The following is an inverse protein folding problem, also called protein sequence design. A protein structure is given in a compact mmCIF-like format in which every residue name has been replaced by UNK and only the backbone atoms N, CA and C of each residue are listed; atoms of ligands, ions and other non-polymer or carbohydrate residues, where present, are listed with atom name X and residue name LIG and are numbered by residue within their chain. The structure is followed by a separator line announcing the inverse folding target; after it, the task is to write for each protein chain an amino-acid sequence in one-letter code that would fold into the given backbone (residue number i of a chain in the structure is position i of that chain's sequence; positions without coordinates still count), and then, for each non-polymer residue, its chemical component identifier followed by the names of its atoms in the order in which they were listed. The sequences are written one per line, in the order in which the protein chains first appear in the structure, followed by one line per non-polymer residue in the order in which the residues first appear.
data_IF_168650437049
#
_entry.id   IF_168650437049
#
_cell.length_a   1.000
_cell.length_b   1.000
_cell.length_c   1.000
_cell.angle_alpha   90.00
_cell.angle_beta   90.00
_cell.angle_gamma   90.00
#
_symmetry.space_group_name_H-M   'P 1'
#
loop_
_entity.id
_entity.type
_entity.pdbx_description
1 polymer ?
#
# COMPACT_ATOMS: atom_id res chain seq x y z
N UNK A 1 31.66 -24.71 6.56
CA UNK A 1 30.87 -25.94 6.32
C UNK A 1 29.33 -25.37 6.39
N UNK A 2 28.66 -24.26 5.25
CA UNK A 2 28.60 -24.22 4.01
C UNK A 2 27.04 -24.70 3.95
N UNK A 3 26.09 -24.39 4.49
CA UNK A 3 24.79 -24.15 4.04
C UNK A 3 25.02 -23.69 2.73
N UNK A 4 25.61 -23.94 1.74
CA UNK A 4 25.63 -23.54 0.26
C UNK A 4 24.55 -23.40 -0.59
N UNK A 5 23.95 -22.62 -0.59
CA UNK A 5 22.72 -22.38 -1.06
C UNK A 5 22.83 -22.99 -2.53
N UNK A 6 21.61 -24.07 -3.17
CA UNK A 6 22.25 -25.60 -4.36
C UNK A 6 21.81 -24.62 -5.35
N UNK A 7 21.11 -23.92 -5.91
CA UNK A 7 20.55 -23.84 -7.13
C UNK A 7 19.78 -22.24 -7.86
N UNK A 8 18.78 -21.63 -6.71
CA UNK A 8 17.82 -20.63 -7.76
C UNK A 8 18.54 -19.20 -7.24
N UNK A 9 18.69 -18.91 -5.83
CA UNK A 9 18.92 -17.93 -5.44
C UNK A 9 20.23 -17.77 -4.67
N UNK A 10 20.83 -16.37 -4.84
CA UNK A 10 22.12 -16.26 -3.83
C UNK A 10 22.13 -16.22 -2.24
N UNK A 11 22.99 -16.10 -1.92
CA UNK A 11 23.29 -16.22 -0.13
C UNK A 11 22.24 -15.71 0.56
N UNK A 12 21.29 -16.58 0.51
CA UNK A 12 19.92 -15.93 1.13
C UNK A 12 19.45 -15.88 2.44
N UNK A 13 20.64 -16.40 3.36
CA UNK A 13 20.67 -16.57 4.78
C UNK A 13 21.99 -15.12 4.85
N UNK A 14 22.50 -14.92 4.30
CA UNK A 14 23.51 -13.79 4.79
C UNK A 14 24.65 -14.60 5.63
N UNK A 15 24.16 -14.71 6.84
CA UNK A 15 25.48 -15.35 7.98
C UNK A 15 24.74 -16.05 8.13
N UNK A 16 25.25 -18.05 7.82
CA UNK A 16 24.97 -19.17 7.84
C UNK A 16 25.39 -19.65 9.53
N UNK A 17 26.35 -18.89 10.27
CA UNK A 17 26.29 -18.84 11.18
C UNK A 17 25.01 -18.46 12.58
N UNK A 18 24.66 -17.64 12.12
CA UNK A 18 23.38 -17.46 12.91
C UNK A 18 22.31 -18.38 13.12
N UNK A 19 21.96 -18.95 11.84
CA UNK A 19 20.91 -20.32 11.60
C UNK A 19 21.63 -21.35 12.19
N UNK A 20 22.78 -21.79 12.37
CA UNK A 20 23.47 -23.05 12.97
C UNK A 20 22.56 -23.17 14.50
N UNK A 21 23.23 -21.54 15.01
CA UNK A 21 23.75 -21.52 16.50
C UNK A 21 22.07 -21.34 17.12
N UNK A 22 21.30 -21.20 16.24
CA UNK A 22 19.79 -21.04 16.48
C UNK A 22 18.86 -22.83 16.36
N UNK A 23 19.24 -23.83 15.85
CA UNK A 23 19.11 -24.98 15.23
C UNK A 23 19.75 -25.68 16.39
N UNK A 24 21.16 -25.25 16.39
CA UNK A 24 22.03 -25.80 17.79
C UNK A 24 21.12 -25.61 19.66
N UNK A 25 20.68 -24.43 19.22
CA UNK A 25 19.84 -23.97 20.50
C UNK A 25 18.36 -24.62 20.50
N UNK A 26 17.62 -24.68 19.75
CA UNK A 26 16.31 -24.82 19.63
C UNK A 26 16.12 -27.28 19.38
N UNK A 27 17.02 -27.19 18.68
CA UNK A 27 17.39 -29.08 18.71
C UNK A 27 16.60 -29.42 17.67
N UNK A 28 16.60 -28.51 16.30
CA UNK A 28 15.59 -28.46 15.41
C UNK A 28 15.98 -27.92 14.31
N UNK A 29 16.50 -28.63 12.73
CA UNK A 29 16.59 -28.13 11.63
C UNK A 29 15.81 -27.23 10.68
N UNK A 30 16.00 -25.84 10.54
CA UNK A 30 15.15 -25.25 10.01
C UNK A 30 15.75 -25.26 8.39
N UNK A 31 14.36 -26.12 7.51
CA UNK A 31 14.90 -26.21 6.36
C UNK A 31 13.74 -25.28 5.33
N UNK A 32 14.28 -25.05 4.27
CA UNK A 32 13.35 -24.37 3.38
C UNK A 32 12.46 -25.60 2.39
N UNK A 33 11.50 -25.58 1.76
CA UNK A 33 10.71 -26.09 0.79
C UNK A 33 10.43 -25.60 -0.40
N UNK A 34 11.18 -26.10 -1.17
CA UNK A 34 11.08 -25.35 -3.25
C UNK A 34 9.52 -25.61 -3.19
N UNK A 35 8.34 -24.55 -4.00
CA UNK A 35 7.47 -24.90 -5.12
C UNK A 35 7.19 -26.09 -5.56
N UNK A 36 8.10 -26.95 -5.73
CA UNK A 36 7.80 -28.30 -6.14
C UNK A 36 8.34 -29.47 -4.95
N UNK A 37 8.23 -29.12 -3.85
CA UNK A 37 8.26 -30.20 -2.41
C UNK A 37 9.92 -30.51 -2.36
N UNK A 38 11.02 -29.99 -3.23
CA UNK A 38 11.99 -30.35 -2.54
C UNK A 38 12.59 -29.37 -1.55
N UNK A 39 13.29 -30.23 -0.49
CA UNK A 39 14.01 -29.47 0.56
C UNK A 39 15.12 -28.95 0.17
N UNK A 40 15.02 -27.94 0.44
CA UNK A 40 16.85 -27.13 0.54
C UNK A 40 17.23 -26.55 2.18
N UNK A 41 18.75 -27.18 2.36
CA UNK A 41 19.08 -27.16 3.52
C UNK A 41 18.70 -25.67 4.38
N UNK A 42 18.42 -24.60 3.44
CA UNK A 42 18.46 -23.19 4.02
C UNK A 42 17.02 -22.57 3.95
N UNK A 43 16.01 -21.97 4.96
CA UNK A 43 15.02 -21.46 5.19
C UNK A 43 15.27 -20.37 4.11
N UNK A 44 14.24 -20.17 3.38
CA UNK A 44 13.88 -19.12 2.44
C UNK A 44 13.28 -18.02 2.67
N UNK A 45 13.09 -16.70 1.69
CA UNK A 45 12.17 -15.54 2.26
C UNK A 45 12.32 -15.22 3.65
N UNK A 46 10.80 -14.59 3.95
CA UNK A 46 10.48 -14.04 4.77
C UNK A 46 11.22 -14.97 6.18
N UNK A 47 11.00 -15.88 6.31
CA UNK A 47 11.53 -17.17 7.50
C UNK A 47 12.95 -17.21 7.55
N UNK A 48 13.62 -16.73 6.73
CA UNK A 48 15.17 -16.39 6.48
C UNK A 48 15.87 -15.17 8.01
N UNK A 49 15.15 -14.13 6.87
CA UNK A 49 14.99 -12.94 7.73
C UNK A 49 14.65 -13.09 9.15
N UNK A 50 13.31 -14.15 9.91
CA UNK A 50 12.81 -13.89 10.75
C UNK A 50 13.93 -14.85 11.70
N UNK A 51 13.99 -16.13 11.54
CA UNK A 51 15.18 -16.82 12.02
C UNK A 51 16.77 -15.96 12.29
N UNK A 52 16.79 -15.01 11.25
CA UNK A 52 18.17 -13.93 11.53
C UNK A 52 17.93 -13.31 13.21
N UNK A 53 16.75 -12.54 12.40
CA UNK A 53 16.72 -11.67 13.73
C UNK A 53 16.13 -12.36 14.61
N UNK A 54 15.62 -13.26 15.34
CA UNK A 54 15.81 -14.45 16.29
C UNK A 54 17.22 -14.86 16.74
N UNK A 55 18.02 -15.26 16.30
CA UNK A 55 19.54 -14.94 16.92
C UNK A 55 19.99 -13.38 16.94
N UNK A 56 19.48 -12.55 16.33
CA UNK A 56 20.13 -11.17 17.19
C UNK A 56 19.42 -11.05 18.23
N UNK A 57 18.06 -11.24 18.57
CA UNK A 57 16.93 -10.71 19.61
C UNK A 57 18.16 -11.67 20.74
N UNK A 58 18.18 -13.07 20.79
CA UNK A 58 18.76 -14.20 21.71
C UNK A 58 19.67 -13.44 21.93
N UNK A 59 21.29 -13.30 21.02
CA UNK A 59 22.57 -13.16 21.33
C UNK A 59 22.26 -11.82 22.42
N UNK A 60 21.56 -10.64 21.73
CA UNK A 60 21.00 -9.54 22.39
C UNK A 60 20.93 -9.56 24.02
N UNK A 61 19.96 -10.58 23.89
CA UNK A 61 19.27 -10.68 25.43
C UNK A 61 20.11 -11.89 26.65
N UNK A 62 21.23 -12.52 25.70
CA UNK A 62 22.47 -13.11 26.83
C UNK A 62 23.62 -12.06 27.20
N UNK A 63 23.54 -11.01 25.61
CA UNK A 63 24.35 -10.43 26.06
C UNK A 63 24.48 -9.62 26.77
N UNK A 64 22.61 -8.81 27.28
CA UNK A 64 22.16 -8.53 28.03
C UNK A 64 22.09 -8.55 29.76
N UNK A 65 21.81 -10.09 30.01
CA UNK A 65 22.06 -10.82 30.76
C UNK A 65 23.26 -10.30 31.51
N UNK A 66 24.64 -10.84 30.74
CA UNK A 66 26.33 -10.73 30.81
C UNK A 66 26.43 -9.49 31.53
N UNK A 67 26.24 -7.93 30.80
CA UNK A 67 26.49 -6.97 31.29
C UNK A 67 25.67 -6.82 32.56
N UNK A 68 24.57 -7.13 33.04
CA UNK A 68 23.69 -7.07 33.74
C UNK A 68 24.50 -7.95 35.16
N UNK A 69 25.01 -8.70 34.77
CA UNK A 69 26.08 -9.46 35.95
C UNK A 69 27.23 -8.94 35.85
N UNK A 70 28.01 -7.94 35.46
CA UNK A 70 29.12 -7.46 34.90
C UNK A 70 28.72 -6.18 34.83
N UNK A 71 29.41 -5.84 33.75
CA UNK A 71 29.47 -4.09 33.75
C UNK A 71 28.62 -3.15 33.90
N UNK A 72 27.56 -3.68 34.08
CA UNK A 72 26.07 -2.38 34.56
C UNK A 72 25.76 -3.26 35.97
N UNK A 73 26.53 -4.10 36.86
CA UNK A 73 25.72 -5.15 38.09
C UNK A 73 25.41 -3.78 38.96
N UNK A 74 26.21 -3.07 39.15
CA UNK A 74 25.73 -1.90 40.15
C UNK A 74 24.58 -1.19 40.25
N UNK A 75 24.56 -0.80 38.72
CA UNK A 75 23.47 0.11 38.50
C UNK A 75 21.96 -0.56 38.14
N UNK A 76 22.43 -1.79 37.82
CA UNK A 76 20.97 -2.72 38.13
C UNK A 76 20.60 -3.09 39.60
N UNK A 77 21.26 -3.13 40.43
CA UNK A 77 21.16 -3.63 42.08
C UNK A 77 20.76 -1.85 42.89
N UNK A 78 20.76 -0.86 41.86
CA UNK A 78 20.55 0.36 42.11
C UNK A 78 18.72 0.64 42.19
N UNK A 79 18.09 -0.44 41.42
CA UNK A 79 16.94 -0.68 40.68
C UNK A 79 16.11 -0.74 42.31
N UNK A 80 15.09 -0.23 43.05
CA UNK A 80 14.59 -0.84 43.97
C UNK A 80 12.98 -0.98 43.96
N UNK A 81 12.64 -2.28 43.72
CA UNK A 81 11.50 -3.00 43.73
C UNK A 81 10.42 -2.88 45.25
N UNK A 82 9.23 -2.61 44.69
CA UNK A 82 8.22 -2.48 45.50
C UNK A 82 6.81 -3.19 45.05
N UNK A 83 5.67 -3.70 45.83
CA UNK A 83 4.72 -4.51 45.66
C UNK A 83 3.58 -3.42 45.76
N UNK A 84 3.55 -3.14 44.40
CA UNK A 84 1.54 -2.12 44.62
C UNK A 84 0.65 -3.50 44.70
N UNK A 85 0.00 -3.25 46.65
CA UNK A 85 -0.85 -3.94 46.31
C UNK A 85 -2.22 -3.79 46.04
N UNK A 86 -2.33 -2.59 45.66
CA UNK A 86 -3.66 -1.64 44.97
C UNK A 86 -4.22 -2.38 43.75
N UNK A 87 -2.87 -2.90 42.68
CA UNK A 87 -2.54 -2.81 41.50
C UNK A 87 -2.58 -4.19 40.89
N UNK A 88 -1.75 -5.16 42.49
CA UNK A 88 -1.03 -6.60 41.93
C UNK A 88 -0.13 -6.77 41.52
N UNK A 89 0.88 -5.35 41.13
CA UNK A 89 1.88 -5.35 40.67
C UNK A 89 3.32 -5.13 41.13
N UNK A 90 4.68 -5.57 40.50
CA UNK A 90 5.76 -5.23 41.00
C UNK A 90 5.97 -3.74 39.99
N UNK A 91 6.68 -2.99 40.97
CA UNK A 91 6.94 -1.80 40.37
C UNK A 91 8.65 -1.37 40.81
N UNK A 92 9.61 -1.13 40.28
CA UNK A 92 11.05 -1.22 39.90
C UNK A 92 10.82 0.58 40.16
N UNK A 93 11.65 1.19 40.65
CA UNK A 93 12.07 2.66 41.08
C UNK A 93 13.40 2.68 40.97
N UNK A 94 13.74 3.93 39.65
CA UNK A 94 15.09 4.19 38.88
C UNK A 94 15.59 5.31 40.12
N UNK A 95 14.93 5.79 40.56
CA UNK A 95 15.56 6.79 41.88
C UNK A 95 16.97 6.72 41.99
N UNK A 96 17.22 5.15 42.15
CA UNK A 96 18.97 5.06 42.29
C UNK A 96 19.78 4.60 41.69
N UNK A 97 19.40 4.47 40.56
CA UNK A 97 19.62 4.20 39.17
C UNK A 97 20.24 6.01 38.86
N UNK A 98 19.40 6.48 38.08
CA UNK A 98 19.43 8.58 38.51
C UNK A 98 20.45 8.78 38.74
N UNK A 99 20.69 8.90 40.22
CA UNK A 99 21.59 9.45 41.43
C UNK A 99 23.06 8.83 40.72
N UNK A 100 23.21 7.60 40.59
CA UNK A 100 24.46 7.00 40.34
C UNK A 100 24.78 7.44 38.51
N UNK A 101 23.93 7.32 37.66
CA UNK A 101 24.32 8.43 36.65
C UNK A 101 24.50 10.31 37.05
N UNK A 102 23.87 10.28 37.28
CA UNK A 102 24.01 11.92 38.02
C UNK A 102 25.89 12.10 38.12
N UNK A 103 25.89 10.98 39.17
CA UNK A 103 27.63 11.14 39.76
C UNK A 103 28.60 10.91 38.59
N UNK A 104 28.05 9.91 37.68
CA UNK A 104 29.04 9.29 36.32
C UNK A 104 29.25 10.79 35.57
N UNK A 105 27.93 11.22 35.32
CA UNK A 105 28.14 12.37 34.23
C UNK A 105 28.55 13.30 34.92
N UNK A 106 28.48 14.08 36.22
CA UNK A 106 29.23 14.86 36.35
C UNK A 106 30.64 14.85 36.60
N UNK A 107 31.36 14.16 36.20
CA UNK A 107 32.98 12.89 37.09
C UNK A 107 33.45 12.92 35.38
N UNK A 108 32.98 11.92 34.40
CA UNK A 108 32.98 11.80 33.27
C UNK A 108 32.19 11.86 32.08
N UNK A 109 31.59 12.87 31.68
CA UNK A 109 30.81 13.01 30.91
C UNK A 109 30.28 12.26 29.58
N UNK A 110 31.33 12.09 28.74
CA UNK A 110 31.40 11.33 27.61
C UNK A 110 31.14 9.47 27.62
N UNK A 111 32.45 9.36 29.16
CA UNK A 111 32.15 7.76 29.20
C UNK A 111 30.73 7.18 29.82
N UNK A 112 30.37 8.06 30.68
CA UNK A 112 28.60 8.27 31.58
C UNK A 112 27.86 7.74 30.21
N UNK A 113 27.42 9.04 29.57
CA UNK A 113 26.62 9.14 28.43
C UNK A 113 26.72 7.72 27.77
N UNK A 114 27.88 7.01 27.40
CA UNK A 114 27.97 5.56 26.42
C UNK A 114 27.60 4.56 27.49
N UNK A 115 27.88 4.31 28.72
CA UNK A 115 27.16 3.31 29.73
C UNK A 115 25.88 3.51 29.96
N UNK A 116 25.19 4.98 30.33
CA UNK A 116 23.63 5.39 30.09
C UNK A 116 23.06 4.74 28.92
N UNK A 117 23.59 4.92 28.04
CA UNK A 117 23.30 4.56 26.86
C UNK A 117 23.22 2.84 27.27
N UNK A 118 23.84 2.45 27.42
CA UNK A 118 23.99 0.67 27.43
C UNK A 118 23.19 0.53 28.57
N UNK A 119 23.30 0.97 29.24
CA UNK A 119 22.22 0.74 30.37
C UNK A 119 20.47 0.89 29.93
N UNK A 120 20.51 1.77 29.59
CA UNK A 120 18.65 1.54 28.68
C UNK A 120 18.44 0.95 27.84
N UNK A 121 19.61 0.45 26.64
CA UNK A 121 19.47 -0.88 26.02
C UNK A 121 19.34 -2.11 26.56
N UNK A 122 20.29 -2.09 27.54
CA UNK A 122 19.82 -3.46 28.34
C UNK A 122 19.01 -3.38 28.94
N UNK A 123 17.95 -2.61 29.65
CA UNK A 123 16.77 -2.84 30.20
C UNK A 123 15.70 -3.39 29.47
N UNK A 124 15.48 -3.31 27.88
CA UNK A 124 14.55 -3.31 27.05
C UNK A 124 14.86 -5.16 27.23
N UNK A 125 15.72 -5.73 27.32
CA UNK A 125 16.39 -6.98 27.27
C UNK A 125 15.44 -8.11 28.82
N UNK A 126 15.80 -6.93 29.37
CA UNK A 126 16.09 -7.51 31.10
C UNK A 126 14.61 -7.28 31.86
N UNK A 127 13.87 -6.78 31.54
CA UNK A 127 12.76 -6.18 32.67
C UNK A 127 11.62 -5.84 31.52
N UNK A 128 10.43 -6.04 32.29
CA UNK A 128 9.14 -5.61 31.76
C UNK A 128 9.30 -3.94 32.36
N UNK A 129 9.20 -3.23 30.80
CA UNK A 129 9.27 -1.38 30.79
C UNK A 129 8.11 -0.78 31.80
N UNK A 130 6.89 -1.84 31.39
CA UNK A 130 5.73 -1.54 32.61
C UNK A 130 5.78 -1.57 33.85
N UNK A 131 7.08 -2.12 34.08
CA UNK A 131 6.83 -2.52 35.77
C UNK A 131 8.18 -1.76 36.17
N UNK A 132 8.43 -0.79 35.40
CA UNK A 132 9.92 0.39 36.17
C UNK A 132 8.87 1.51 35.43
N UNK A 133 9.38 2.53 36.74
CA UNK A 133 8.97 4.51 36.88
C UNK A 133 10.06 5.26 35.71
N UNK A 134 9.81 4.62 34.63
CA UNK A 134 11.06 5.26 33.11
C UNK A 134 10.59 6.77 33.06
N UNK A 135 9.27 7.42 33.23
CA UNK A 135 8.71 8.69 32.99
C UNK A 135 9.79 9.29 34.12
N UNK A 136 9.54 9.26 35.58
CA UNK A 136 10.28 9.98 36.44
C UNK A 136 11.86 9.64 36.50
N UNK A 137 12.67 8.45 35.92
CA UNK A 137 13.82 8.14 35.67
C UNK A 137 14.35 9.75 34.43
N UNK A 138 14.03 9.31 33.30
CA UNK A 138 13.29 10.13 31.93
C UNK A 138 13.57 11.93 32.20
N UNK A 139 12.97 12.21 33.13
CA UNK A 139 12.43 13.86 33.76
C UNK A 139 13.69 13.79 34.43
N UNK A 140 13.91 13.61 35.48
CA UNK A 140 15.47 13.62 36.25
C UNK A 140 16.46 14.05 35.45
N UNK A 141 16.68 13.06 34.09
CA UNK A 141 17.97 13.37 33.26
C UNK A 141 17.82 14.71 32.90
N UNK A 142 16.83 15.28 32.66
CA UNK A 142 16.95 17.08 32.11
C UNK A 142 17.83 17.61 32.87
N UNK A 143 18.06 17.14 34.15
CA UNK A 143 19.45 18.04 35.25
C UNK A 143 20.59 17.63 34.56
N UNK A 144 20.91 17.36 33.73
CA UNK A 144 22.38 16.83 33.40
C UNK A 144 22.40 17.10 31.88
N UNK A 145 21.73 17.78 30.96
CA UNK A 145 21.82 18.18 29.61
C UNK A 145 21.18 18.05 29.01
N UNK A 146 20.88 18.97 27.82
CA UNK A 146 19.98 17.94 26.41
C UNK A 146 20.10 17.22 25.61
N UNK A 147 21.72 17.24 25.27
CA UNK A 147 22.95 16.32 25.07
C UNK A 147 22.66 14.61 25.81
N UNK A 148 22.81 14.72 26.89
CA UNK A 148 22.25 13.55 27.65
C UNK A 148 21.24 12.92 27.78
N UNK A 149 19.92 13.87 27.70
CA UNK A 149 18.36 13.59 27.58
C UNK A 149 18.41 12.86 26.24
N UNK A 150 18.94 13.27 25.12
CA UNK A 150 19.14 13.15 23.42
C UNK A 150 19.38 11.81 23.34
N UNK A 151 20.43 11.41 24.51
CA UNK A 151 21.45 10.36 24.46
C UNK A 151 20.28 9.11 25.11
N UNK A 152 20.21 9.51 26.02
CA UNK A 152 19.02 8.65 26.74
C UNK A 152 17.70 8.47 25.83
N UNK A 153 16.75 9.24 24.92
CA UNK A 153 15.72 8.96 24.30
C UNK A 153 16.15 8.17 23.49
N UNK A 154 17.80 8.41 22.43
CA UNK A 154 18.07 7.62 21.49
C UNK A 154 17.73 6.20 22.16
N UNK A 155 18.31 5.91 23.37
CA UNK A 155 18.79 4.36 23.78
C UNK A 155 17.24 4.11 24.28
N UNK A 156 16.52 5.07 24.98
CA UNK A 156 15.39 4.49 25.27
C UNK A 156 14.17 3.68 23.60
N UNK A 157 14.70 4.89 22.37
CA UNK A 157 14.19 4.59 21.31
C UNK A 157 15.09 3.91 20.63
N UNK A 158 15.80 2.50 21.07
CA UNK A 158 16.25 1.34 20.74
C UNK A 158 14.84 0.67 19.90
N UNK A 159 14.15 1.31 19.39
CA UNK A 159 13.05 0.85 18.24
C UNK A 159 12.05 0.45 19.20
N UNK A 160 10.88 0.81 20.10
CA UNK A 160 10.05 0.31 20.83
C UNK A 160 9.09 1.58 20.96
N UNK A 161 7.80 1.08 19.58
CA UNK A 161 6.41 1.08 19.21
C UNK A 161 6.00 0.72 20.75
N UNK A 162 4.97 1.85 21.19
CA UNK A 162 4.36 1.41 22.06
C UNK A 162 3.18 0.55 21.91
N UNK A 163 1.87 0.51 22.86
CA UNK A 163 0.66 0.06 22.23
C UNK A 163 -0.40 1.47 22.21
N UNK A 164 0.26 2.43 21.46
CA UNK A 164 -0.56 3.72 21.34
C UNK A 164 0.05 4.26 20.03
N UNK A 165 -0.91 5.08 19.84
CA UNK A 165 -0.46 5.69 18.40
C UNK A 165 1.50 6.50 18.60
N UNK A 166 2.31 6.20 17.96
CA UNK A 166 3.52 6.62 17.82
C UNK A 166 3.72 7.18 16.49
N UNK A 167 5.08 7.89 16.51
CA UNK A 167 5.73 7.85 15.71
C UNK A 167 6.90 8.00 15.37
N UNK A 168 7.66 7.14 14.60
CA UNK A 168 8.43 6.18 14.24
C UNK A 168 9.23 7.31 12.94
N UNK A 169 10.83 7.27 13.16
CA UNK A 169 11.90 8.10 11.94
C UNK A 169 12.52 7.66 12.02
N UNK A 170 12.92 6.56 11.01
CA UNK A 170 14.18 5.93 10.40
C UNK A 170 15.68 6.94 10.38
N UNK A 171 16.47 6.48 10.92
CA UNK A 171 18.33 7.30 10.72
C UNK A 171 18.72 7.35 9.55
N UNK A 172 17.92 6.63 8.31
CA UNK A 172 18.62 6.85 7.26
C UNK A 172 19.52 5.85 6.70
N UNK A 173 19.89 4.94 7.31
CA UNK A 173 20.52 3.50 7.22
C UNK A 173 19.30 2.33 6.87
N UNK A 174 19.97 1.20 6.23
CA UNK A 174 18.84 0.20 6.08
C UNK A 174 18.22 -0.27 7.38
N UNK A 175 17.33 0.14 8.01
CA UNK A 175 16.63 -0.35 9.06
C UNK A 175 15.27 -1.53 8.91
N UNK A 176 14.97 -1.47 10.09
CA UNK A 176 13.55 -2.80 10.22
C UNK A 176 12.95 -2.00 11.09
N UNK A 177 11.71 -1.19 11.16
CA UNK A 177 10.98 -0.57 12.21
C UNK A 177 9.79 -1.02 11.94
N UNK A 178 9.04 -1.36 13.56
CA UNK A 178 7.46 -2.04 13.76
C UNK A 178 6.67 -1.01 15.12
N UNK A 179 6.02 -0.66 14.74
CA UNK A 179 4.56 0.06 14.95
C UNK A 179 4.02 -0.74 16.23
N UNK A 180 3.63 -2.22 16.26
CA UNK A 180 3.03 -3.00 17.12
C UNK A 180 1.48 -2.67 17.11
N UNK A 181 0.89 -2.35 18.56
CA UNK A 181 -0.57 -1.91 18.59
C UNK A 181 -0.35 -0.45 18.27
N UNK A 182 -1.78 0.10 17.93
CA UNK A 182 -2.18 1.30 17.68
C UNK A 182 -2.16 1.98 16.37
N UNK A 183 -2.37 2.97 16.17
CA UNK A 183 -2.33 4.35 14.79
C UNK A 183 -1.31 4.74 14.44
N UNK A 184 -0.42 4.44 13.98
CA UNK A 184 1.53 4.62 13.83
C UNK A 184 1.88 5.33 13.14
N UNK A 185 2.34 6.23 12.73
CA UNK A 185 3.04 6.43 11.60
C UNK A 185 4.75 5.80 11.73
N UNK A 186 4.91 5.68 10.55
CA UNK A 186 6.48 5.00 10.71
C UNK A 186 6.89 5.64 9.21
N UNK A 187 7.89 6.22 9.47
CA UNK A 187 8.67 6.92 8.21
C UNK A 187 10.16 6.27 8.56
N UNK A 188 11.08 6.09 7.10
CA UNK A 188 11.66 4.96 6.88
C UNK A 188 13.06 6.16 6.63
N UNK A 189 12.76 7.28 6.55
CA UNK A 189 13.67 7.92 5.52
C UNK A 189 14.27 8.03 3.98
N UNK A 190 15.53 7.14 4.44
CA UNK A 190 15.89 6.48 3.18
C UNK A 190 17.25 5.50 3.43
N UNK A 191 17.81 4.86 2.48
CA UNK A 191 18.27 3.26 3.61
C UNK A 191 17.05 2.24 2.48
N UNK A 192 17.26 0.88 3.12
CA UNK A 192 16.46 -0.23 2.27
C UNK A 192 15.56 -0.57 3.58
N UNK A 193 14.36 -0.53 3.73
CA UNK A 193 13.96 -0.33 5.11
C UNK A 193 12.90 -1.27 4.95
N UNK A 194 12.99 -1.94 6.40
CA UNK A 194 11.27 -3.22 5.94
C UNK A 194 10.75 -2.02 7.46
N UNK A 195 9.42 -1.73 7.01
CA UNK A 195 8.12 -1.43 7.85
C UNK A 195 6.92 -2.15 8.15
N UNK A 196 7.22 -2.33 9.68
CA UNK A 196 5.93 -3.19 9.82
C UNK A 196 4.81 -2.42 10.68
N UNK A 197 3.89 -2.20 10.10
CA UNK A 197 2.37 -1.48 11.43
C UNK A 197 2.27 -2.40 12.37
N UNK A 198 1.47 -3.72 12.09
CA UNK A 198 1.84 -4.49 13.04
C UNK A 198 -0.32 -4.30 13.28
N UNK A 199 -0.67 -4.28 14.31
CA UNK A 199 -1.77 -3.81 14.76
C UNK A 199 -2.56 -2.39 14.71
N UNK A 200 -3.86 -1.66 14.34
CA UNK A 200 -4.37 -0.59 14.22
C UNK A 200 -4.36 -0.11 12.77
N UNK A 201 -4.74 1.10 13.02
CA UNK A 201 -5.14 1.94 11.53
C UNK A 201 -3.30 2.86 11.24
N UNK A 202 -2.31 2.24 10.16
CA UNK A 202 -0.97 2.88 10.25
C UNK A 202 -0.59 3.73 9.06
N UNK A 203 0.38 4.27 8.88
CA UNK A 203 1.25 4.82 7.78
C UNK A 203 2.23 4.28 7.51
N UNK A 204 2.61 3.85 6.82
CA UNK A 204 4.24 3.89 6.21
C UNK A 204 4.23 4.25 5.39
N UNK A 205 6.08 5.04 5.65
CA UNK A 205 6.62 5.77 4.64
C UNK A 205 7.75 5.26 4.02
N UNK A 206 8.10 4.68 3.18
CA UNK A 206 9.67 4.28 2.68
C UNK A 206 10.12 5.34 2.41
N UNK A 207 10.13 6.22 1.75
CA UNK A 207 10.99 7.30 1.53
C UNK A 207 11.69 6.94 0.21
N UNK A 208 12.96 6.52 0.84
CA UNK A 208 14.15 6.79 -0.46
C UNK A 208 15.00 5.29 -0.37
N UNK A 209 14.91 4.12 -0.71
CA UNK A 209 15.29 3.35 -1.17
C UNK A 209 14.48 2.07 -1.46
N UNK A 210 15.07 0.74 -1.39
CA UNK A 210 14.26 -0.53 -1.52
C UNK A 210 13.71 -0.68 -0.66
N UNK A 211 12.47 -0.55 -0.10
CA UNK A 211 11.66 -0.96 1.30
C UNK A 211 11.06 -1.69 0.96
N UNK A 212 10.44 -2.85 1.81
CA UNK A 212 9.72 -3.54 2.61
C UNK A 212 8.67 -2.85 3.48
N UNK A 213 7.40 -3.09 3.15
CA UNK A 213 6.37 -2.19 3.73
C UNK A 213 4.95 -3.19 4.29
N UNK A 214 4.62 -3.90 5.26
CA UNK A 214 3.49 -4.44 5.84
C UNK A 214 2.61 -3.29 6.88
N UNK A 215 1.44 -3.94 6.31
CA UNK A 215 0.70 -2.81 7.42
C UNK A 215 0.32 -3.74 8.89
N UNK A 216 -0.03 -4.51 8.27
CA UNK A 216 -0.53 -5.80 9.51
C UNK A 216 -2.11 -5.89 9.28
N UNK A 217 -2.71 -6.45 10.63
CA UNK A 217 -4.16 -5.63 10.62
C UNK A 217 -4.57 -4.59 10.95
N UNK A 218 -5.71 -3.92 10.42
CA UNK A 218 -6.08 -2.53 10.15
C UNK A 218 -6.31 -1.86 9.30
N UNK A 219 -6.69 -0.83 8.80
CA UNK A 219 -6.55 -0.03 7.58
C UNK A 219 -5.82 0.53 7.09
N UNK A 220 -4.54 0.21 6.73
CA UNK A 220 -3.17 0.66 6.65
C UNK A 220 -2.72 2.06 5.42
N UNK A 221 -2.19 3.10 5.16
CA UNK A 221 -1.48 3.35 4.24
C UNK A 221 -0.31 3.14 3.93
N UNK A 222 -0.11 2.09 3.13
CA UNK A 222 1.49 1.97 2.28
C UNK A 222 2.33 3.32 1.49
N UNK A 223 3.34 3.85 1.65
CA UNK A 223 3.75 4.46 0.48
C UNK A 223 5.33 4.50 0.57
N UNK A 224 5.62 3.69 -0.49
CA UNK A 224 7.05 3.12 -0.41
C UNK A 224 8.04 4.71 -1.15
N UNK A 225 7.69 5.43 -1.40
CA UNK A 225 8.29 6.53 -2.01
C UNK A 225 8.96 5.92 -3.43
N UNK A 226 10.76 6.22 -3.23
CA UNK A 226 11.38 6.29 -4.49
C UNK A 226 12.41 5.00 -4.73
N UNK A 227 12.19 3.97 -5.31
CA UNK A 227 13.12 3.01 -5.16
C UNK A 227 12.50 1.79 -6.05
N UNK A 228 12.83 0.76 -5.33
CA UNK A 228 11.81 -0.61 -5.69
C UNK A 228 11.78 -1.42 -4.59
N UNK A 229 10.28 -1.09 -3.98
CA UNK A 229 9.25 -1.29 -2.81
C UNK A 229 8.69 -2.37 -2.96
N UNK A 230 8.67 -3.26 -1.92
CA UNK A 230 7.87 -4.40 -2.04
C UNK A 230 6.98 -4.25 -0.72
N UNK A 231 5.46 -4.25 -1.10
CA UNK A 231 4.03 -3.91 -0.18
C UNK A 231 3.42 -5.52 0.01
N UNK A 232 3.48 -6.02 1.07
CA UNK A 232 3.17 -7.25 1.47
C UNK A 232 1.82 -7.44 2.66
N UNK A 233 1.11 -8.14 1.75
CA UNK A 233 -0.25 -7.96 2.04
C UNK A 233 -0.93 -9.64 2.54
N UNK A 234 -1.28 -10.07 3.69
CA UNK A 234 -1.49 -11.25 3.98
C UNK A 234 -3.25 -10.99 4.64
N UNK A 235 -3.87 -12.26 4.43
CA UNK A 235 -5.51 -12.90 5.07
C UNK A 235 -5.05 -11.98 6.82
N UNK A 236 -6.37 -11.38 6.82
CA UNK A 236 -6.23 -10.79 8.32
C UNK A 236 -6.01 -9.35 8.21
N UNK A 237 -5.74 -8.65 7.20
CA UNK A 237 -4.75 -7.30 7.34
C UNK A 237 -5.49 -6.19 7.09
N UNK A 238 -7.17 -6.64 6.66
CA UNK A 238 -8.20 -5.76 6.73
C UNK A 238 -8.14 -4.69 5.04
N UNK A 239 -8.30 -3.53 5.74
CA UNK A 239 -8.35 -3.11 4.20
C UNK A 239 -7.65 -1.90 3.97
N UNK A 240 -6.34 -2.36 3.33
CA UNK A 240 -5.31 -1.65 3.34
C UNK A 240 -4.87 -0.37 1.95
N UNK A 241 -4.20 0.60 1.22
CA UNK A 241 -4.33 1.24 0.24
C UNK A 241 -3.05 1.44 -0.02
N UNK A 242 -2.19 1.58 -1.00
CA UNK A 242 -0.67 1.58 -1.42
C UNK A 242 -1.09 2.99 -2.42
N UNK A 243 -0.56 3.70 -1.90
CA UNK A 243 0.18 5.31 -2.84
C UNK A 243 1.57 4.93 -3.22
N UNK A 244 1.54 4.10 -4.55
CA UNK A 244 2.84 3.91 -5.17
C UNK A 244 2.98 5.56 -5.63
N UNK A 245 3.97 6.10 -5.55
CA UNK A 245 4.28 7.36 -6.24
C UNK A 245 5.67 7.81 -6.87
N UNK A 246 6.11 5.95 -7.28
CA UNK A 246 7.47 6.52 -7.52
C UNK A 246 7.73 6.78 -9.55
N UNK A 247 9.13 7.92 -9.49
CA UNK A 247 9.16 8.73 -10.91
C UNK A 247 10.72 7.77 -11.21
N UNK A 248 11.16 7.48 -10.63
CA UNK A 248 12.68 7.23 -10.43
C UNK A 248 12.43 5.84 -11.86
N UNK A 249 13.72 5.93 -12.36
CA UNK A 249 14.00 5.60 -13.96
C UNK A 249 14.43 3.99 -13.89
N UNK A 250 13.94 2.57 -14.18
CA UNK A 250 13.91 1.70 -13.80
C UNK A 250 13.32 1.10 -12.77
N UNK A 251 12.20 1.60 -11.87
CA UNK A 251 11.36 1.02 -10.75
C UNK A 251 11.22 -0.35 -11.09
N UNK A 252 10.53 -1.22 -9.81
CA UNK A 252 9.95 -2.42 -9.71
C UNK A 252 9.37 -2.43 -8.51
N UNK A 253 8.08 -1.91 -8.49
CA UNK A 253 7.66 -1.69 -7.21
C UNK A 253 6.48 -2.76 -7.04
N UNK A 254 6.14 -3.89 -6.36
CA UNK A 254 6.30 -5.32 -5.99
C UNK A 254 4.70 -5.28 -4.66
N UNK A 255 3.57 -5.48 -4.95
CA UNK A 255 2.57 -5.90 -4.29
C UNK A 255 2.69 -7.62 -4.27
N UNK A 256 2.87 -7.81 -2.77
CA UNK A 256 3.54 -9.54 -2.64
C UNK A 256 2.55 -10.15 -1.55
N UNK A 257 1.68 -10.55 -2.16
CA UNK A 257 0.26 -11.68 -1.62
C UNK A 257 0.87 -12.76 -0.51
N UNK A 258 0.81 -12.78 1.06
CA UNK A 258 1.16 -14.25 1.32
C UNK A 258 0.77 -15.21 1.27
N UNK A 259 1.05 -16.48 1.87
CA UNK A 259 1.27 -18.09 1.06
C UNK A 259 -0.36 -18.54 1.49
N UNK A 260 -1.05 -18.05 2.06
CA UNK A 260 -2.04 -18.58 1.70
C UNK A 260 -3.39 -17.49 1.21
N UNK A 261 -2.74 -16.30 0.27
CA UNK A 261 -3.88 -15.89 -1.31
C UNK A 261 -3.30 -16.36 -2.35
N UNK A 262 -3.98 -17.28 -3.03
CA UNK A 262 -3.78 -17.28 -4.20
C UNK A 262 -4.49 -16.18 -5.42
N UNK A 263 -4.37 -16.88 -6.55
CA UNK A 263 -5.06 -16.12 -7.71
C UNK A 263 -6.56 -15.90 -7.37
N UNK A 264 -6.70 -17.20 -7.57
CA UNK A 264 -8.22 -17.74 -7.66
C UNK A 264 -8.73 -17.23 -6.05
N UNK A 265 -8.23 -16.93 -5.26
CA UNK A 265 -9.00 -16.22 -3.98
C UNK A 265 -9.10 -14.74 -4.12
N UNK A 266 -8.89 -14.38 -5.34
CA UNK A 266 -8.97 -12.33 -5.63
C UNK A 266 -10.22 -12.30 -6.34
N UNK A 267 -10.88 -11.01 -6.22
CA UNK A 267 -11.78 -10.59 -7.22
C UNK A 267 -11.29 -9.40 -7.44
N UNK A 268 -11.02 -9.08 -8.68
CA UNK A 268 -10.43 -7.81 -9.04
C UNK A 268 -11.47 -6.74 -9.65
N UNK A 269 -11.09 -5.19 -9.09
CA UNK A 269 -12.16 -4.43 -9.48
C UNK A 269 -11.26 -3.22 -9.71
N UNK A 270 -11.80 -2.60 -10.99
CA UNK A 270 -10.83 -1.19 -10.99
C UNK A 270 -12.09 -0.04 -10.76
N UNK A 271 -11.64 1.08 -10.01
CA UNK A 271 -12.91 2.30 -9.53
C UNK A 271 -12.18 3.44 -9.82
N UNK A 272 -12.40 3.76 -11.53
CA UNK A 272 -11.70 4.91 -12.23
C UNK A 272 -10.58 4.29 -12.42
N UNK A 273 -9.49 4.84 -11.28
CA UNK A 273 -7.95 4.78 -11.87
C UNK A 273 -7.10 3.53 -10.67
N UNK A 274 -7.99 3.40 -9.53
CA UNK A 274 -7.44 2.48 -8.93
C UNK A 274 -7.91 1.18 -8.90
N UNK A 275 -6.75 0.20 -8.69
CA UNK A 275 -7.23 -1.70 -9.01
C UNK A 275 -7.25 -2.25 -7.45
N UNK A 276 -8.63 -2.65 -7.45
CA UNK A 276 -9.05 -2.79 -5.75
C UNK A 276 -8.67 -4.60 -5.97
N UNK A 277 -8.59 -5.34 -4.95
CA UNK A 277 -8.17 -6.23 -5.02
C UNK A 277 -8.90 -7.10 -3.71
N UNK A 278 -10.19 -7.78 -4.03
CA UNK A 278 -10.87 -8.15 -2.37
C UNK A 278 -10.49 -9.87 -2.45
N UNK A 279 -9.80 -10.21 -1.29
CA UNK A 279 -10.10 -11.42 -0.86
C UNK A 279 -11.11 -12.22 -0.72
N UNK A 280 -11.14 -13.46 -1.38
CA UNK A 280 -12.66 -14.04 -1.09
C UNK A 280 -12.87 -14.65 0.25
N UNK A 281 -14.00 -14.51 0.63
CA UNK A 281 -14.11 -15.38 2.41
C UNK A 281 -13.50 -14.96 4.00
N UNK A 282 -13.04 -13.16 3.16
CA UNK A 282 -12.61 -12.69 4.61
C UNK A 282 -13.08 -11.19 3.97
N UNK A 283 -12.81 -10.42 4.76
CA UNK A 283 -13.30 -8.81 3.97
C UNK A 283 -11.76 -7.88 3.99
N UNK A 284 -10.98 -8.59 3.34
CA UNK A 284 -9.30 -8.19 3.59
C UNK A 284 -9.56 -7.33 1.76
N UNK A 285 -9.08 -6.35 2.03
CA UNK A 285 -9.06 -5.45 0.41
C UNK A 285 -7.48 -5.03 0.47
N UNK A 286 -7.28 -4.69 -0.39
CA UNK A 286 -5.64 -3.54 -0.82
C UNK A 286 -6.08 -3.55 -1.85
N UNK A 287 -5.65 -2.13 -1.74
CA UNK A 287 -6.02 -1.04 -3.50
C UNK A 287 -5.28 -0.32 -2.91
N UNK A 288 -4.68 -0.40 -4.37
CA UNK A 288 -3.72 0.24 -5.29
C UNK A 288 -3.92 1.61 -5.80
N UNK A 289 -3.79 2.74 -5.25
CA UNK A 289 -4.33 4.00 -5.94
C UNK A 289 -3.77 4.60 -6.92
N UNK A 290 -4.40 5.01 -8.45
CA UNK A 290 -4.11 5.32 -9.53
C UNK A 290 -3.34 4.30 -10.26
N UNK A 291 -3.69 2.97 -9.97
CA UNK A 291 -2.87 1.98 -10.63
C UNK A 291 -2.90 2.06 -12.11
N UNK A 292 -4.45 2.64 -12.72
CA UNK A 292 -4.80 2.74 -14.11
C UNK A 292 -4.68 3.70 -14.81
N UNK A 293 -3.78 5.18 -13.64
CA UNK A 293 -3.51 6.22 -14.45
C UNK A 293 -2.44 6.02 -16.05
N UNK A 294 -2.70 6.79 -16.56
CA UNK A 294 -2.21 6.63 -17.91
C UNK A 294 -1.77 5.68 -18.46
N UNK A 295 -2.57 4.13 -18.04
CA UNK A 295 -2.48 2.82 -18.88
C UNK A 295 -1.49 2.24 -18.50
N UNK A 296 -1.10 2.11 -17.23
CA UNK A 296 -0.10 1.56 -16.43
C UNK A 296 1.31 2.43 -16.19
N UNK A 297 1.31 3.45 -17.19
CA UNK A 297 2.50 3.94 -17.70
C UNK A 297 3.14 5.64 -17.15
N UNK A 298 2.57 5.54 -15.94
CA UNK A 298 2.07 6.74 -14.53
C UNK A 298 3.28 5.78 -13.61
N UNK A 299 3.95 7.57 -12.91
CA UNK A 299 4.53 7.19 -11.30
C UNK A 299 4.10 5.85 -10.38
N UNK A 300 2.06 5.91 -10.65
CA UNK A 300 1.13 4.77 -9.52
C UNK A 300 1.11 3.92 -9.73
N UNK A 301 1.77 3.07 -11.30
CA UNK A 301 0.94 1.59 -11.27
C UNK A 301 2.31 1.10 -10.76
N UNK A 302 1.61 -0.28 -9.67
CA UNK A 302 2.97 -0.96 -9.84
C UNK A 302 3.40 -1.71 -10.87
N UNK A 303 4.59 -1.86 -10.72
CA UNK A 303 5.25 -2.94 -12.02
C UNK A 303 4.74 -4.55 -11.78
N UNK A 304 4.72 -5.05 -10.57
CA UNK A 304 4.09 -6.22 -10.53
C UNK A 304 2.81 -7.06 -9.40
N UNK A 305 2.24 -7.67 -9.57
CA UNK A 305 1.78 -8.24 -8.28
C UNK A 305 2.06 -10.03 -8.68
N UNK A 306 2.78 -10.05 -7.14
CA UNK A 306 3.65 -11.41 -6.98
C UNK A 306 2.43 -12.63 -5.70
N UNK A 307 2.91 -13.80 -6.26
CA UNK A 307 2.20 -14.58 -5.26
C UNK A 307 3.09 -15.81 -4.57
N UNK A 308 3.77 -16.23 -3.64
CA UNK A 308 4.66 -17.26 -3.47
C UNK A 308 5.04 -18.53 -3.95
N UNK A 309 3.71 -19.18 -4.74
CA UNK A 309 3.82 -19.82 -5.56
C UNK A 309 2.95 -19.99 -6.76
N UNK A 310 2.76 -18.79 -7.10
CA UNK A 310 2.01 -18.04 -8.26
C UNK A 310 2.76 -17.61 -9.46
N UNK A 311 1.76 -17.88 -10.58
CA UNK A 311 1.80 -16.39 -11.58
C UNK A 311 1.96 -14.74 -10.80
N UNK A 312 3.20 -14.41 -11.80
CA UNK A 312 3.22 -13.10 -11.67
C UNK A 312 2.14 -12.29 -11.97
N UNK A 313 1.36 -11.08 -12.13
CA UNK A 313 0.61 -10.25 -12.97
C UNK A 313 1.43 -9.20 -12.79
N UNK A 314 1.31 -8.81 -14.42
CA UNK A 314 1.92 -7.50 -14.45
C UNK A 314 0.87 -6.57 -15.33
N UNK A 315 1.03 -5.35 -15.50
CA UNK A 315 -0.60 -4.34 -16.35
C UNK A 315 -1.15 -4.85 -17.13
N UNK A 316 -0.72 -5.52 -18.14
CA UNK A 316 -1.33 -6.13 -19.20
C UNK A 316 -1.92 -7.67 -18.64
N UNK A 317 -1.69 -8.20 -17.70
CA UNK A 317 -2.40 -9.41 -17.35
C UNK A 317 -3.79 -8.82 -16.12
N UNK A 318 -3.33 -7.64 -15.49
CA UNK A 318 -4.46 -7.12 -14.80
C UNK A 318 -5.18 -6.43 -15.63
N UNK A 319 -5.31 -5.81 -16.49
CA UNK A 319 -5.89 -5.16 -17.58
C UNK A 319 -6.94 -6.23 -18.19
N UNK A 320 -6.21 -7.65 -18.84
CA UNK A 320 -7.16 -8.32 -19.08
C UNK A 320 -7.86 -9.12 -18.43
N UNK A 321 -7.70 -9.25 -17.18
CA UNK A 321 -8.75 -9.56 -15.68
C UNK A 321 -10.20 -8.91 -15.73
N UNK A 322 -9.96 -7.80 -16.11
CA UNK A 322 -11.64 -6.55 -15.70
C UNK A 322 -12.37 -6.88 -16.92
N UNK A 323 -13.45 -6.67 -16.33
CA UNK A 323 -14.71 -6.42 -17.84
C UNK A 323 -14.42 -5.30 -18.12
N UNK A 324 -14.39 -4.95 -19.04
CA UNK A 324 -14.66 -4.21 -20.53
C UNK A 324 -16.26 -3.43 -20.60
N UNK A 325 -17.16 -3.88 -19.76
CA UNK A 325 -18.33 -3.82 -19.67
C UNK A 325 -19.01 -3.03 -18.10
N UNK A 326 -19.62 -2.43 -17.98
CA UNK A 326 -20.41 -2.06 -16.80
C UNK A 326 -21.42 -3.48 -16.01
N UNK A 327 -22.21 -2.93 -15.13
CA UNK A 327 -23.39 -3.51 -14.52
C UNK A 327 -24.52 -3.52 -14.87
N UNK A 328 -25.69 -3.62 -14.23
CA UNK A 328 -26.77 -3.12 -14.07
C UNK A 328 -27.02 -2.03 -13.40
N UNK A 329 -26.60 -0.93 -12.78
CA UNK A 329 -26.02 -0.18 -11.81
C UNK A 329 -25.80 0.92 -12.31
N UNK A 330 -25.90 2.00 -11.59
CA UNK A 330 -24.88 3.39 -12.06
C UNK A 330 -23.49 3.10 -11.70
N UNK A 331 -22.41 3.45 -13.18
CA UNK A 331 -21.55 2.45 -13.21
C UNK A 331 -20.79 4.12 -13.79
N UNK A 332 -19.32 3.85 -13.02
CA UNK A 332 -18.45 4.80 -13.89
C UNK A 332 -17.06 4.28 -14.43
N UNK A 333 -16.82 4.03 -15.62
CA UNK A 333 -16.49 3.31 -16.47
C UNK A 333 -15.37 4.06 -17.21
N UNK A 334 -14.21 3.84 -17.17
CA UNK A 334 -12.65 4.75 -17.87
C UNK A 334 -12.50 3.66 -18.76
N UNK A 335 -12.10 3.45 -20.24
CA UNK A 335 -11.36 2.79 -20.98
C UNK A 335 -10.15 3.34 -20.91
N UNK A 336 -9.16 3.02 -22.01
CA UNK A 336 -8.22 3.11 -22.11
C UNK A 336 -6.91 3.94 -23.36
N UNK A 337 -6.17 4.51 -23.36
CA UNK A 337 -5.59 5.63 -24.96
C UNK A 337 -5.74 4.31 -26.28
N UNK A 338 -6.30 3.24 -26.32
CA UNK A 338 -6.39 2.47 -27.39
C UNK A 338 -7.87 2.04 -28.04
N UNK A 339 -7.94 1.13 -28.90
CA UNK A 339 -9.65 1.31 -29.32
C UNK A 339 -10.81 0.38 -28.74
N UNK A 340 -11.55 0.12 -28.24
CA UNK A 340 -12.05 -0.06 -27.10
C UNK A 340 -13.66 -0.12 -27.20
N UNK A 341 -14.49 -1.37 -26.96
CA UNK A 341 -15.65 -1.54 -27.11
C UNK A 341 -16.44 -1.27 -25.98
N UNK A 342 -16.81 -0.36 -25.08
CA UNK A 342 -17.44 -0.24 -23.81
C UNK A 342 -18.80 -0.05 -23.21
N UNK A 343 -19.80 -1.08 -23.09
CA UNK A 343 -20.69 -1.01 -22.72
C UNK A 343 -21.62 -0.39 -21.16
N UNK A 344 -22.21 0.61 -20.95
CA UNK A 344 -22.94 0.89 -19.84
C UNK A 344 -24.10 -0.07 -19.09
N UNK A 345 -24.73 -0.67 -20.14
CA UNK A 345 -25.59 -1.73 -19.73
C UNK A 345 -26.84 -1.24 -19.31
N UNK A 346 -27.08 -1.02 -17.84
CA UNK A 346 -28.73 -0.31 -17.20
C UNK A 346 -28.12 0.42 -16.29
N UNK A 347 -28.98 1.71 -16.01
CA UNK A 347 -28.30 2.41 -14.74
C UNK A 347 -27.60 3.60 -15.64
N UNK A 348 -27.60 4.63 -14.75
CA UNK A 348 -27.32 5.65 -15.16
C UNK A 348 -25.59 5.85 -15.33
N UNK A 349 -24.88 5.96 -16.19
CA UNK A 349 -23.48 5.47 -16.31
C UNK A 349 -22.94 7.14 -17.02
N UNK A 350 -21.37 6.82 -16.34
CA UNK A 350 -20.81 7.66 -16.71
C UNK A 350 -19.68 7.02 -17.57
N UNK A 351 -19.40 6.89 -19.05
CA UNK A 351 -18.53 6.37 -19.64
C UNK A 351 -17.19 7.34 -20.22
N UNK A 352 -15.94 7.13 -20.26
CA UNK A 352 -15.32 7.40 -20.80
C UNK A 352 -14.07 6.86 -21.41
N UNK A 353 -14.05 7.09 -22.85
CA UNK A 353 -13.09 5.71 -23.49
C UNK A 353 -11.74 6.23 -23.63
N UNK A 354 -11.28 7.84 -23.26
CA UNK A 354 -9.91 8.53 -23.43
C UNK A 354 -8.97 8.65 -23.84
N UNK A 355 -8.93 7.74 -25.07
CA UNK A 355 -8.22 7.85 -26.26
C UNK A 355 -8.02 6.58 -27.63
N UNK A 356 -7.80 6.64 -28.58
CA UNK A 356 -8.48 5.54 -29.33
C UNK A 356 -9.38 5.81 -30.31
N UNK A 357 -9.97 4.59 -31.03
CA UNK A 357 -11.24 4.74 -32.18
C UNK A 357 -12.15 3.76 -31.09
N UNK A 358 -13.04 4.26 -30.46
CA UNK A 358 -13.78 4.01 -29.14
C UNK A 358 -15.24 3.58 -29.89
N UNK A 359 -16.12 2.66 -29.71
CA UNK A 359 -17.28 2.39 -29.56
C UNK A 359 -18.08 2.27 -27.95
N UNK A 360 -18.69 3.40 -27.78
CA UNK A 360 -19.33 3.50 -26.38
C UNK A 360 -20.64 3.66 -26.20
N UNK A 361 -21.20 2.49 -25.58
CA UNK A 361 -22.69 2.57 -25.19
C UNK A 361 -23.26 2.89 -23.57
N UNK A 362 -24.03 3.61 -23.60
CA UNK A 362 -24.90 4.20 -22.04
C UNK A 362 -25.46 2.76 -22.01
N UNK A 363 -26.36 2.58 -22.49
CA UNK A 363 -27.34 1.36 -22.62
C UNK A 363 -28.91 2.06 -22.10
N UNK A 364 -29.48 1.37 -20.93
CA UNK A 364 -30.68 1.53 -20.24
C UNK A 364 -30.18 2.72 -19.09
N UNK A 365 -30.84 3.79 -19.24
CA UNK A 365 -30.90 5.10 -18.34
C UNK A 365 -30.65 6.63 -18.99
N UNK A 366 -29.91 6.99 -18.04
CA UNK A 366 -29.71 8.44 -18.00
C UNK A 366 -28.06 8.63 -17.90
N UNK A 367 -27.25 9.05 -19.33
CA UNK A 367 -25.75 8.19 -19.45
C UNK A 367 -25.16 9.49 -19.84
N UNK A 368 -24.08 9.73 -19.25
CA UNK A 368 -23.19 10.58 -19.72
C UNK A 368 -22.26 9.67 -20.32
N UNK A 369 -21.26 10.20 -21.69
CA UNK A 369 -20.56 9.26 -22.43
C UNK A 369 -19.27 10.56 -23.36
N UNK A 370 -17.62 10.29 -22.80
CA UNK A 370 -17.24 10.99 -22.92
C UNK A 370 -16.38 10.09 -24.53
N UNK A 371 -16.17 10.49 -25.50
CA UNK A 371 -15.39 9.83 -26.32
C UNK A 371 -13.83 9.31 -26.03
N UNK A 372 -13.55 11.15 -26.21
CA UNK A 372 -11.87 11.52 -25.84
C UNK A 372 -11.16 11.98 -27.06
N UNK A 373 -10.14 11.31 -27.30
CA UNK A 373 -9.31 10.81 -28.70
C UNK A 373 -9.41 10.40 -29.79
N UNK A 374 -9.33 10.49 -30.92
CA UNK A 374 -9.48 9.37 -31.34
C UNK A 374 -10.65 9.01 -32.52
N UNK A 375 -11.46 8.30 -33.96
CA UNK A 375 -12.68 9.10 -34.31
C UNK A 375 -13.91 8.08 -33.30
N UNK A 376 -14.39 8.87 -32.51
CA UNK A 376 -15.43 7.60 -31.65
C UNK A 376 -17.01 7.12 -32.35
N UNK A 377 -17.42 5.72 -31.98
CA UNK A 377 -19.00 5.55 -32.01
C UNK A 377 -19.54 5.57 -30.40
N UNK A 378 -20.59 6.72 -30.42
CA UNK A 378 -21.32 6.64 -29.45
C UNK A 378 -22.93 6.75 -29.67
N UNK A 379 -23.37 5.76 -28.90
CA UNK A 379 -24.65 5.66 -28.52
C UNK A 379 -25.45 5.76 -27.24
N UNK A 380 -26.35 6.77 -26.92
CA UNK A 380 -26.41 7.04 -25.40
C UNK A 380 -27.27 5.57 -25.13
N UNK A 381 -28.64 4.94 -25.74
CA UNK A 381 -28.98 4.36 -25.84
C UNK A 381 -30.38 4.59 -25.47
N UNK A 382 -31.62 3.86 -24.36
CA UNK A 382 -32.63 4.41 -23.74
C UNK A 382 -32.53 5.51 -22.82
N UNK A 383 -32.78 6.65 -22.78
CA UNK A 383 -33.13 7.60 -21.91
C UNK A 383 -33.07 8.90 -22.53
N UNK A 384 -31.75 9.86 -21.69
CA UNK A 384 -31.80 11.34 -21.74
C UNK A 384 -30.45 11.25 -21.50
N UNK A 385 -29.63 11.07 -22.61
CA UNK A 385 -28.22 10.93 -22.33
C UNK A 385 -27.48 12.30 -22.79
N UNK A 386 -26.36 12.27 -22.28
CA UNK A 386 -24.91 13.47 -22.60
C UNK A 386 -23.98 12.67 -23.62
N UNK A 387 -23.69 13.49 -24.52
CA UNK A 387 -22.68 12.81 -25.65
C UNK A 387 -21.57 13.41 -25.68
N UNK A 388 -20.36 13.13 -25.41
CA UNK A 388 -19.46 14.38 -26.17
C UNK A 388 -18.20 13.31 -26.54
N UNK A 389 -17.95 13.25 -27.52
CA UNK A 389 -17.22 12.74 -28.88
C UNK A 389 -15.87 13.56 -28.55
N UNK A 390 -15.46 14.42 -28.63
CA UNK A 390 -14.19 15.02 -28.19
C UNK A 390 -13.44 15.63 -29.52
N UNK A 391 -12.22 14.98 -29.47
CA UNK A 391 -11.37 15.14 -30.66
C UNK A 391 -10.87 14.13 -31.41
N UNK A 392 -11.67 14.33 -32.90
CA UNK A 392 -11.59 13.71 -34.07
C UNK A 392 -12.70 13.23 -34.80
N UNK A 393 -13.42 12.95 -35.54
CA UNK A 393 -14.26 12.74 -36.42
C UNK A 393 -15.39 11.18 -35.72
N UNK A 394 -16.41 11.87 -34.97
CA UNK A 394 -17.00 11.09 -34.29
C UNK A 394 -18.14 11.08 -34.51
N UNK A 395 -18.84 9.84 -34.50
CA UNK A 395 -20.30 9.04 -35.15
C UNK A 395 -21.40 9.01 -33.93
N UNK A 396 -21.91 9.65 -33.83
CA UNK A 396 -22.88 9.48 -32.50
C UNK A 396 -24.34 8.75 -33.03
N UNK A 397 -24.97 7.48 -32.87
CA UNK A 397 -25.92 6.90 -33.28
C UNK A 397 -27.16 7.02 -31.96
N UNK A 398 -28.28 7.54 -33.29
CA UNK A 398 -29.65 7.92 -32.63
C UNK A 398 -30.80 7.59 -33.26
N UNK A 399 -31.74 7.09 -32.55
CA UNK A 399 -33.30 6.24 -33.28
C UNK A 399 -34.25 6.36 -32.29
N UNK A 400 -35.60 5.45 -32.60
CA UNK A 400 -36.25 5.40 -31.99
C UNK A 400 -35.74 5.05 -30.58
N UNK A 401 -36.89 5.35 -29.48
CA UNK A 401 -36.73 4.77 -28.26
C UNK A 401 -35.54 5.29 -27.37
N UNK A 402 -34.78 5.94 -28.23
CA UNK A 402 -33.61 6.96 -27.53
C UNK A 402 -33.95 7.82 -26.27
N UNK A 403 -34.76 8.65 -26.44
CA UNK A 403 -35.39 9.35 -25.52
C UNK A 403 -34.60 10.99 -26.20
N UNK A 404 -34.67 11.81 -25.10
CA UNK A 404 -34.27 13.37 -25.15
C UNK A 404 -32.70 13.40 -24.87
N UNK A 405 -31.53 13.09 -25.97
CA UNK A 405 -30.50 13.33 -25.90
C UNK A 405 -29.74 14.39 -26.22
N UNK A 406 -28.41 14.40 -25.59
CA UNK A 406 -27.73 16.08 -25.73
C UNK A 406 -26.52 15.87 -26.44
N UNK A 407 -26.16 15.93 -27.59
CA UNK A 407 -24.56 15.90 -27.95
C UNK A 407 -23.97 17.71 -27.39
N UNK A 408 -22.68 17.15 -26.90
CA UNK A 408 -21.84 18.92 -27.01
C UNK A 408 -20.62 18.59 -28.22
N UNK A 409 -20.98 19.25 -29.29
CA UNK A 409 -19.36 18.91 -30.28
C UNK A 409 -19.03 19.76 -30.19
N UNK A 410 -18.07 20.35 -29.06
CA UNK A 410 -17.19 21.48 -28.94
C UNK A 410 -15.89 20.60 -29.12
N UNK A 411 -15.53 20.63 -30.40
CA UNK A 411 -14.30 20.07 -30.97
C UNK A 411 -13.32 21.64 -31.52
N UNK A 412 -12.31 22.02 -30.99
CA UNK A 412 -11.60 23.07 -31.94
C UNK A 412 -10.87 22.80 -33.03
N UNK A 413 -10.61 21.92 -33.50
CA UNK A 413 -9.57 20.98 -34.31
C UNK A 413 -10.00 21.35 -35.58
N UNK A 414 -8.76 21.22 -36.61
CA UNK A 414 -8.54 21.71 -37.81
C UNK A 414 -9.52 20.69 -38.74
N UNK A 415 -10.38 20.37 -39.59
CA UNK A 415 -10.89 19.19 -40.11
C UNK A 415 -11.96 18.01 -39.83
N UNK A 416 -12.14 18.66 -38.79
CA UNK A 416 -13.10 17.34 -37.63
C UNK A 416 -15.01 17.52 -38.94
N UNK A 417 -15.34 16.11 -38.93
CA UNK A 417 -16.45 15.99 -39.33
C UNK A 417 -17.14 14.32 -38.44
N UNK A 418 -18.03 15.20 -37.58
CA UNK A 418 -18.78 14.47 -37.03
C UNK A 418 -19.65 14.23 -37.44
N UNK A 419 -20.42 13.41 -37.62
CA UNK A 419 -21.47 12.50 -38.01
C UNK A 419 -23.02 12.02 -36.84
N UNK A 420 -23.95 12.89 -37.56
CA UNK A 420 -25.09 12.05 -36.47
C UNK A 420 -25.48 10.81 -37.54
N UNK A 421 -25.59 9.90 -36.74
CA UNK A 421 -26.15 8.33 -37.51
C UNK A 421 -27.34 7.69 -37.22
N UNK A 422 -28.29 8.22 -37.89
CA UNK A 422 -29.70 7.33 -37.25
C UNK A 422 -29.75 6.26 -37.23
N UNK A 423 -30.25 5.44 -36.21
CA UNK A 423 -30.29 3.91 -35.91
C UNK A 423 -31.71 3.48 -37.20
N UNK A 424 -31.60 2.02 -37.91
CA UNK A 424 -32.53 1.32 -38.44
C UNK A 424 -34.06 1.43 -38.58
N UNK A 425 -34.52 1.75 -39.35
CA UNK A 425 -36.06 1.94 -39.26
C UNK A 425 -36.38 3.69 -39.13
N UNK A 426 -35.25 4.54 -38.93
CA UNK A 426 -35.46 6.23 -39.11
C UNK A 426 -35.50 6.90 -40.21
N UNK A 427 -36.38 6.80 -41.38
CA UNK A 427 -36.27 7.36 -42.87
C UNK A 427 -35.96 8.87 -42.43
N UNK A 428 -35.11 9.44 -43.47
CA UNK A 428 -34.75 11.05 -43.40
C UNK A 428 -36.18 11.54 -43.75
N UNK A 429 -37.33 11.32 -44.06
CA UNK A 429 -38.77 11.86 -44.24
C UNK A 429 -39.12 12.08 -43.28
N UNK A 430 -38.67 11.33 -42.01
CA UNK A 430 -39.71 11.29 -40.53
C UNK A 430 -38.45 12.00 -39.52
N UNK A 431 -37.41 12.94 -39.90
CA UNK A 431 -37.13 13.39 -38.74
C UNK A 431 -37.37 15.24 -38.92
N UNK A 432 -38.01 15.74 -38.18
CA UNK A 432 -38.21 17.16 -37.90
C UNK A 432 -36.70 17.87 -37.48
N UNK A 433 -36.51 18.97 -38.24
CA UNK A 433 -35.57 19.64 -37.86
C UNK A 433 -35.99 21.19 -37.58
N UNK A 434 -35.37 21.46 -36.12
CA UNK A 434 -35.79 23.49 -36.14
C UNK A 434 -34.52 23.41 -35.35
N UNK A 435 -34.40 24.85 -35.06
CA UNK A 435 -33.23 25.52 -34.34
C UNK A 435 -33.75 26.09 -32.68
N UNK A 436 -32.99 25.78 -31.58
CA UNK A 436 -33.59 26.38 -30.39
C UNK A 436 -32.53 27.14 -29.89
N UNK A 437 -32.29 28.46 -29.70
CA UNK A 437 -31.39 29.48 -29.80
C UNK A 437 -30.13 29.18 -30.60
N UNK A 438 -29.34 28.19 -30.37
CA UNK A 438 -27.77 28.23 -30.67
C UNK A 438 -27.70 26.47 -30.93
N UNK A 439 -28.22 26.07 -30.90
CA UNK A 439 -28.92 24.31 -30.52
C UNK A 439 -29.21 23.98 -31.68
N UNK A 440 -29.40 23.04 -32.78
CA UNK A 440 -29.91 22.36 -33.73
C UNK A 440 -30.67 20.65 -33.15
N UNK A 441 -32.23 21.57 -33.39
CA UNK A 441 -33.15 19.99 -32.67
C UNK A 441 -33.37 19.23 -33.82
N UNK A 442 -33.45 17.52 -33.99
CA UNK A 442 -33.60 17.05 -34.24
C UNK A 442 -34.91 15.78 -33.65
N UNK A 443 -35.83 16.13 -34.01
CA UNK A 443 -36.97 14.85 -34.09
C UNK A 443 -37.33 14.04 -34.61
N UNK A 444 -37.90 12.79 -33.91
CA UNK A 444 -38.29 11.83 -35.14
C UNK A 444 -39.58 11.90 -35.06
N UNK A 445 -40.59 11.47 -36.27
CA UNK A 445 -41.76 11.92 -36.34
C UNK A 445 -42.62 11.13 -35.92
N UNK A 446 -43.69 11.05 -34.99
CA UNK A 446 -44.54 9.76 -33.55
C UNK A 446 -43.97 9.53 -32.78
N UNK A 447 -42.74 9.89 -31.98
CA UNK A 447 -42.04 9.71 -31.00
C UNK A 447 -41.83 10.83 -30.36
N UNK A 448 -41.58 10.59 -28.87
CA UNK A 448 -40.80 11.65 -28.00
C UNK A 448 -39.47 11.54 -28.29
N UNK A 449 -38.48 10.99 -28.95
CA UNK A 449 -37.34 10.99 -28.85
C UNK A 449 -36.85 12.46 -29.74
N UNK A 450 -35.56 13.03 -29.40
CA UNK A 450 -35.48 14.08 -30.13
C UNK A 450 -33.78 14.21 -29.15
N UNK A 451 -33.13 14.69 -30.12
CA UNK A 451 -31.58 14.95 -30.44
C UNK A 451 -31.37 16.24 -30.66
N UNK A 452 -30.52 16.94 -29.49
CA UNK A 452 -30.55 18.53 -29.51
C UNK A 452 -28.93 18.28 -29.29
N UNK A 453 -28.46 18.81 -30.53
CA UNK A 453 -27.10 19.16 -30.74
C UNK A 453 -26.43 20.45 -30.28
N UNK A 454 -25.58 20.88 -29.13
CA UNK A 454 -25.29 22.24 -28.83
C UNK A 454 -24.17 22.70 -29.67
N UNK A 455 -23.82 23.87 -29.56
CA UNK A 455 -22.52 24.45 -30.45
C UNK A 455 -21.95 25.50 -29.39
#
# INVERSE_FOLDING_TARGET
LSRAATQIYGNVIGDARKLYAMEALLGEGYEGTWCWNEKDPNPHGPAAAVLLKAFDQFANGIAAQLMRQTHLKDDYHAIHYTWAEATQTLKGDLSGVLARFGEKLSATPEEAKAELVSFISNLTYTHRLSELDTQSFQDGLAAYGSDVVSAANMAWRGMVATRGNDRLTGDGSDEIIAGWDGNDQIDGNGGNDSLLGELGDDRLYGQAGNDVLMGGAGNDLLDGGAGNDIYIFNRGDGQDTILNQDSTAGKCDVLRFGTDIAPNDLVLARNVDDLILTVLGSNDRITIAGYFANDGMGSTSLEKIEFVDGPSWDFATVQGMLPSAGTEGDDRIRGYKTDEVIDGLAGNDVVEGMGGNDVLSGGVGSDAIYGGTGDDWLSGGAGNDSLEGGVGNDTYLFGVGDGQDTISSYDGSQGKQDVVQFKEGVLPGGVKVSRQNDSLMLKIDGTQDQLTIQN
#
